data_IF_281396092472
#
_entry.id   IF_281396092472
#
_cell.length_a   1.000
_cell.length_b   1.000
_cell.length_c   1.000
_cell.angle_alpha   90.00
_cell.angle_beta   90.00
_cell.angle_gamma   90.00
#
_symmetry.space_group_name_H-M   'P 1'
#
loop_
_entity.id
_entity.type
_entity.pdbx_description
1 polymer ?
#
# COMPACT_ATOMS: atom_id res chain seq x y z
N UNK A 1 2.39 -35.89 -15.83
CA UNK A 1 1.85 -35.25 -15.19
C UNK A 1 2.72 -34.81 -14.54
N UNK A 2 3.40 -35.01 -13.88
CA UNK A 2 4.75 -34.28 -12.90
C UNK A 2 5.27 -33.03 -12.94
N UNK A 3 5.03 -32.70 -13.98
CA UNK A 3 5.64 -31.62 -14.93
C UNK A 3 4.77 -30.48 -14.41
N UNK A 4 3.82 -30.61 -14.81
CA UNK A 4 2.36 -29.91 -14.38
C UNK A 4 2.00 -29.43 -13.05
N UNK A 5 2.27 -30.51 -12.24
CA UNK A 5 2.30 -30.15 -10.13
C UNK A 5 3.51 -29.54 -10.24
N UNK A 6 4.62 -29.84 -10.77
CA UNK A 6 6.07 -28.89 -10.20
C UNK A 6 5.37 -27.12 -10.93
N UNK A 7 5.29 -27.08 -12.11
CA UNK A 7 4.89 -25.81 -12.40
C UNK A 7 3.77 -24.75 -11.75
N UNK A 8 2.55 -26.22 -10.94
CA UNK A 8 1.56 -25.46 -10.21
C UNK A 8 2.23 -24.80 -8.63
N UNK A 9 3.08 -25.83 -8.10
CA UNK A 9 4.22 -25.54 -6.80
C UNK A 9 4.98 -23.95 -7.12
N UNK A 10 5.67 -23.92 -8.24
CA UNK A 10 5.95 -22.79 -8.23
C UNK A 10 5.31 -22.04 -8.54
N UNK A 11 3.82 -21.35 -9.13
CA UNK A 11 3.19 -20.84 -9.11
C UNK A 11 2.48 -19.99 -8.27
N UNK A 12 2.48 -21.31 -7.09
CA UNK A 12 1.85 -21.17 -5.39
C UNK A 12 3.19 -20.56 -4.65
N UNK A 13 4.22 -20.97 -4.47
CA UNK A 13 5.37 -20.17 -3.96
C UNK A 13 5.23 -18.55 -4.55
N UNK A 14 5.91 -18.55 -6.03
CA UNK A 14 5.54 -17.32 -6.40
C UNK A 14 4.47 -16.22 -5.77
N UNK A 15 3.41 -16.72 -5.91
CA UNK A 15 2.18 -15.95 -5.39
C UNK A 15 2.12 -15.93 -3.84
N UNK A 16 3.12 -16.82 -3.46
CA UNK A 16 3.11 -16.53 -1.72
C UNK A 16 4.18 -15.55 -1.55
N UNK A 17 5.09 -15.02 -2.33
CA UNK A 17 5.95 -14.11 -2.24
C UNK A 17 5.53 -13.02 -2.71
N UNK A 18 4.93 -12.71 -3.48
CA UNK A 18 4.10 -11.21 -4.23
C UNK A 18 3.23 -11.42 -3.17
N UNK A 19 2.43 -11.91 -2.02
CA UNK A 19 1.96 -11.69 -0.99
C UNK A 19 2.49 -11.24 0.35
N UNK A 20 4.10 -11.70 0.57
CA UNK A 20 4.83 -10.94 1.29
C UNK A 20 5.01 -9.13 0.62
N UNK A 21 5.40 -9.11 -0.61
CA UNK A 21 5.86 -7.76 -1.10
C UNK A 21 4.86 -6.67 -0.27
N UNK A 22 3.07 -7.69 -0.64
CA UNK A 22 1.95 -6.75 -0.86
C UNK A 22 2.08 -6.15 0.34
N UNK A 23 2.27 -6.76 1.98
CA UNK A 23 2.08 -7.10 2.88
C UNK A 23 3.32 -5.57 3.41
N UNK A 24 4.54 -6.15 2.68
CA UNK A 24 5.57 -5.21 3.01
C UNK A 24 4.86 -3.39 2.30
N UNK A 25 4.29 -3.30 1.24
CA UNK A 25 3.74 -2.33 0.46
C UNK A 25 2.43 -1.67 1.47
N UNK A 26 1.95 -2.46 1.94
CA UNK A 26 0.83 -1.99 3.20
C UNK A 26 1.41 -1.62 4.53
N UNK A 27 2.73 -1.85 4.89
CA UNK A 27 3.27 -1.63 5.97
C UNK A 27 3.85 -0.08 5.38
N UNK A 28 4.48 -0.04 4.34
CA UNK A 28 4.93 1.06 3.86
C UNK A 28 4.14 2.46 3.52
N UNK A 29 2.86 2.04 2.88
CA UNK A 29 2.03 2.99 2.95
C UNK A 29 0.72 3.67 4.32
N UNK A 30 0.98 2.63 5.07
CA UNK A 30 0.80 3.15 6.75
C UNK A 30 1.63 3.89 7.17
N UNK A 31 3.03 3.80 6.95
CA UNK A 31 4.24 4.59 7.60
C UNK A 31 4.07 5.82 6.78
N UNK A 32 3.80 6.13 5.48
CA UNK A 32 3.42 7.21 4.78
C UNK A 32 2.14 7.70 5.17
N UNK A 33 0.94 7.20 5.73
CA UNK A 33 0.04 7.87 6.50
C UNK A 33 0.55 8.68 7.33
N UNK A 34 0.87 7.51 8.13
CA UNK A 34 1.52 8.30 9.90
C UNK A 34 2.31 9.67 9.35
N UNK A 35 3.30 9.83 8.21
CA UNK A 35 3.81 10.62 8.48
C UNK A 35 3.18 12.59 7.70
N UNK A 36 2.63 11.93 7.17
CA UNK A 36 1.15 13.11 6.56
C UNK A 36 0.70 13.60 7.61
N UNK A 37 0.20 12.90 8.06
CA UNK A 37 -0.43 13.47 9.42
C UNK A 37 0.41 13.87 10.37
N UNK A 38 1.45 13.48 10.48
CA UNK A 38 2.58 14.56 11.40
C UNK A 38 2.71 15.49 10.72
N UNK A 39 2.84 15.53 9.31
CA UNK A 39 3.02 16.86 8.85
C UNK A 39 2.40 17.74 8.79
N UNK A 40 0.94 17.19 8.12
CA UNK A 40 -0.26 18.42 8.56
C UNK A 40 -0.34 18.64 9.81
N UNK A 41 -0.28 17.64 11.04
CA UNK A 41 -0.31 19.00 12.26
C UNK A 41 0.69 19.99 12.28
N UNK A 42 2.55 19.35 12.46
CA UNK A 42 3.23 20.44 12.23
C UNK A 42 3.03 21.75 10.80
N UNK A 43 1.85 21.98 9.90
CA UNK A 43 1.74 22.82 9.06
C UNK A 43 0.53 23.30 9.67
N UNK A 44 -0.21 23.15 11.06
CA UNK A 44 -1.55 23.74 11.60
C UNK A 44 -0.24 24.48 12.68
N UNK A 45 0.77 23.92 13.39
CA UNK A 45 1.44 24.59 14.22
C UNK A 45 2.12 25.45 13.66
N UNK A 46 2.82 25.47 12.43
CA UNK A 46 3.16 26.55 11.45
C UNK A 46 2.31 27.84 11.14
N UNK A 47 0.90 27.51 11.64
CA UNK A 47 0.22 28.91 11.57
C UNK A 47 -0.14 29.28 10.00
N UNK A 48 0.22 30.60 9.41
CA UNK A 48 -0.39 31.20 8.13
C UNK A 48 0.79 30.53 7.15
N UNK A 49 1.97 30.05 7.45
CA UNK A 49 2.91 29.56 6.52
C UNK A 49 3.02 28.13 6.36
N UNK A 50 2.06 27.42 7.35
CA UNK A 50 1.69 26.20 6.79
C UNK A 50 0.30 25.40 6.17
N UNK A 51 -0.87 26.49 6.42
CA UNK A 51 -2.07 26.28 5.88
C UNK A 51 -2.02 25.39 4.57
N UNK A 52 -0.89 26.17 3.91
CA UNK A 52 -1.24 25.77 2.23
C UNK A 52 -0.17 24.26 1.84
N UNK A 53 0.60 24.24 2.78
CA UNK A 53 0.92 22.95 2.89
C UNK A 53 0.36 21.36 3.09
N UNK A 54 -0.53 21.83 4.64
CA UNK A 54 -1.11 21.18 4.84
C UNK A 54 -2.15 20.49 4.21
N UNK A 55 -2.99 21.84 3.38
CA UNK A 55 -4.46 20.97 2.35
C UNK A 55 -3.78 19.81 1.29
N UNK A 56 -2.43 20.47 0.72
CA UNK A 56 -1.95 19.29 0.09
C UNK A 56 -1.16 18.04 0.22
N UNK A 57 -0.88 18.18 1.72
CA UNK A 57 -0.37 16.75 2.60
C UNK A 57 -1.65 15.81 2.35
N UNK A 58 -2.48 16.68 3.35
CA UNK A 58 -3.81 15.92 3.49
C UNK A 58 -4.80 15.43 2.75
N UNK A 59 -4.60 15.82 1.39
CA UNK A 59 -5.25 15.26 0.00
C UNK A 59 -4.85 13.93 -0.67
N UNK A 60 -3.65 14.75 -0.81
CA UNK A 60 -2.72 13.70 -1.68
C UNK A 60 -2.27 12.48 -0.78
N UNK A 61 -2.42 12.46 0.84
CA UNK A 61 -2.00 11.46 1.40
C UNK A 61 -3.36 10.39 1.63
N UNK A 62 -4.11 11.04 2.03
CA UNK A 62 -5.82 9.99 1.58
C UNK A 62 -5.71 9.72 0.69
N UNK A 63 -5.78 10.27 -0.53
CA UNK A 63 -5.91 9.90 -1.85
C UNK A 63 -4.93 8.70 -2.59
N UNK A 64 -3.61 9.09 -1.98
CA UNK A 64 -3.16 7.72 -1.63
C UNK A 64 -2.71 6.12 -1.24
N UNK A 65 -2.90 6.72 -0.18
CA UNK A 65 -3.70 5.58 0.80
C UNK A 65 -4.99 5.19 0.65
N UNK A 66 -5.86 5.14 0.45
CA UNK A 66 -6.83 4.49 -0.53
C UNK A 66 -7.23 3.91 -1.89
N UNK A 67 -5.96 4.35 -2.16
CA UNK A 67 -5.36 3.80 -3.94
C UNK A 67 -4.59 2.63 -3.05
N UNK A 68 -3.69 2.86 -2.61
CA UNK A 68 -2.83 1.50 -1.95
C UNK A 68 -3.38 0.62 -1.33
N UNK A 69 -4.88 0.89 -0.92
CA UNK A 69 -5.37 -0.25 0.22
C UNK A 69 -6.13 -0.80 -1.02
N UNK A 70 -6.81 -0.35 -1.95
CA UNK A 70 -7.30 -0.61 -3.28
C UNK A 70 -6.41 -1.81 -3.62
N UNK A 71 -5.34 -1.42 -4.25
CA UNK A 71 -4.31 -2.01 -5.38
C UNK A 71 -3.64 -3.13 -4.56
N UNK A 72 -3.72 -3.15 -2.97
CA UNK A 72 -3.34 -4.47 -2.31
C UNK A 72 -4.65 -5.28 -2.34
N UNK A 73 -5.79 -4.92 -1.81
CA UNK A 73 -6.86 -5.91 -2.27
C UNK A 73 -7.13 -6.62 -3.21
N UNK A 74 -7.23 -5.64 -4.72
CA UNK A 74 -6.95 -6.05 -6.05
C UNK A 74 -6.15 -7.35 -5.98
N UNK A 75 -4.74 -6.98 -5.23
CA UNK A 75 -3.65 -7.91 -5.77
C UNK A 75 -3.72 -9.06 -4.75
N UNK A 76 -4.44 -9.34 -3.64
CA UNK A 76 -4.90 -10.11 -2.95
C UNK A 76 -6.01 -11.06 -3.28
N UNK A 77 -7.14 -10.07 -3.95
CA UNK A 77 -8.17 -11.13 -4.77
C UNK A 77 -7.65 -12.20 -5.91
N UNK A 78 -6.69 -11.35 -7.12
CA UNK A 78 -6.03 -11.62 -7.70
C UNK A 78 -4.90 -12.77 -7.85
N UNK A 79 -4.07 -13.39 -6.58
CA UNK A 79 -3.70 -13.91 -6.35
C UNK A 79 -4.30 -15.48 -5.60
N UNK A 80 -5.50 -14.81 -4.74
CA UNK A 80 -6.33 -15.75 -4.60
C UNK A 80 -7.18 -16.84 -5.71
N UNK A 81 -7.22 -15.77 -6.93
CA UNK A 81 -7.94 -16.86 -7.99
C UNK A 81 -6.84 -17.69 -8.39
N UNK A 82 -5.31 -17.18 -8.73
CA UNK A 82 -4.74 -17.59 -9.56
C UNK A 82 -3.97 -19.09 -8.56
N UNK A 83 -4.96 -19.54 -7.58
CA UNK A 83 -4.26 -20.77 -6.47
C UNK A 83 -5.29 -21.67 -6.96
#
# INVERSE_FOLDING_TARGET
MEQVDAVMNNVVTSSQEIGKIIATIDSIAFQTNILALNAAVDADNAGAAGKSFSVVAEDVVRSLAAKSDEAVRVSKELIENSI
#
